data_IF_648825910659
#
_entry.id   IF_648825910659
#
_cell.length_a   1.000
_cell.length_b   1.000
_cell.length_c   1.000
_cell.angle_alpha   90.00
_cell.angle_beta   90.00
_cell.angle_gamma   90.00
#
_symmetry.space_group_name_H-M   'P 1'
#
loop_
_entity.id
_entity.type
_entity.pdbx_description
1 polymer ?
#
# COMPACT_ATOMS: atom_id res chain seq x y z
N UNK A 1 13.73 30.26 24.01
CA UNK A 1 14.11 28.73 23.09
C UNK A 1 12.49 29.19 21.60
N UNK A 2 12.65 29.40 20.94
CA UNK A 2 12.11 28.90 20.01
C UNK A 2 11.15 27.81 20.04
N UNK A 3 10.07 28.14 20.08
CA UNK A 3 9.65 26.41 20.29
C UNK A 3 9.54 25.88 18.83
N UNK A 4 9.92 25.02 18.49
CA UNK A 4 10.01 23.91 17.41
C UNK A 4 8.61 23.37 16.92
N UNK A 5 8.04 23.76 16.04
CA UNK A 5 6.59 23.15 15.66
C UNK A 5 6.68 21.77 14.88
N UNK A 6 5.57 21.13 14.92
CA UNK A 6 5.56 19.65 14.27
C UNK A 6 4.16 20.00 13.28
N UNK A 7 4.30 19.74 12.13
CA UNK A 7 3.25 19.72 10.58
C UNK A 7 2.58 18.43 10.91
N UNK A 8 1.43 18.30 10.10
CA UNK A 8 0.67 17.72 9.59
C UNK A 8 0.01 16.65 10.86
N UNK A 9 -0.14 17.56 11.98
CA UNK A 9 -0.55 16.45 12.90
C UNK A 9 -0.06 15.63 13.87
N UNK A 10 1.58 15.67 13.91
CA UNK A 10 2.57 14.80 13.78
C UNK A 10 3.19 14.96 15.78
N UNK A 11 2.65 13.86 16.51
CA UNK A 11 4.05 13.82 17.76
C UNK A 11 4.78 14.32 17.53
N UNK A 12 5.10 16.02 19.08
CA UNK A 12 6.29 16.35 18.77
C UNK A 12 7.83 16.14 18.84
N UNK A 13 7.62 15.04 20.13
CA UNK A 13 8.10 14.00 20.39
C UNK A 13 8.45 12.78 19.37
N UNK A 14 9.66 12.58 19.05
CA UNK A 14 9.64 11.07 17.70
C UNK A 14 9.80 10.07 19.06
N UNK A 15 10.11 8.90 18.82
CA UNK A 15 10.28 7.66 19.10
C UNK A 15 9.84 7.29 18.36
N UNK A 16 11.26 5.75 18.59
CA UNK A 16 11.11 4.53 17.80
C UNK A 16 10.75 3.33 18.73
N UNK A 17 10.05 2.32 17.95
CA UNK A 17 9.43 1.15 18.87
C UNK A 17 10.66 0.27 19.52
N UNK A 18 10.59 -0.27 20.38
CA UNK A 18 11.69 -1.26 20.95
C UNK A 18 12.10 -2.36 20.79
N UNK A 19 10.77 -2.85 20.06
CA UNK A 19 11.13 -4.22 19.33
C UNK A 19 11.63 -4.20 17.84
N UNK A 20 10.90 -2.92 17.11
CA UNK A 20 11.45 -2.95 15.37
C UNK A 20 12.25 -1.40 15.10
N UNK A 21 11.95 -1.05 14.06
CA UNK A 21 12.70 0.37 14.02
C UNK A 21 11.37 1.14 13.03
N UNK A 22 10.39 0.57 13.55
CA UNK A 22 9.23 2.01 13.55
C UNK A 22 9.02 3.19 14.15
N UNK A 23 9.08 4.49 13.84
CA UNK A 23 8.65 5.66 14.35
C UNK A 23 7.28 6.00 15.16
N UNK A 24 6.23 6.70 15.92
CA UNK A 24 5.76 7.18 16.40
C UNK A 24 5.05 7.92 15.40
N UNK A 25 5.99 8.31 14.25
CA UNK A 25 5.52 9.73 13.31
C UNK A 25 5.05 8.60 11.70
N UNK A 26 4.73 7.29 11.89
CA UNK A 26 4.05 6.61 11.00
C UNK A 26 2.40 7.02 11.12
N UNK A 27 2.35 7.65 9.99
CA UNK A 27 0.57 7.75 9.63
C UNK A 27 -0.50 6.31 9.71
N UNK A 28 -1.47 6.57 10.87
CA UNK A 28 -1.95 5.06 10.50
C UNK A 28 -3.24 5.23 9.42
N UNK A 29 -3.58 3.96 9.04
CA UNK A 29 -4.41 4.10 7.96
C UNK A 29 -5.57 4.65 8.32
N UNK A 30 -6.65 5.61 7.07
CA UNK A 30 -7.68 6.00 7.58
C UNK A 30 -8.42 5.80 6.45
N UNK A 31 -10.07 6.33 6.02
CA UNK A 31 -10.58 6.31 5.19
C UNK A 31 -10.45 7.53 3.78
N UNK A 32 -9.79 6.61 2.69
CA UNK A 32 -8.48 7.99 2.04
C UNK A 32 -9.50 8.78 1.71
N UNK A 33 -10.44 8.72 0.64
CA UNK A 33 -11.76 9.16 0.42
C UNK A 33 -12.27 10.59 1.16
N UNK A 34 -12.16 11.10 2.22
CA UNK A 34 -12.74 12.10 3.42
C UNK A 34 -11.55 13.06 3.65
N UNK A 35 -9.75 12.79 3.32
CA UNK A 35 -9.14 13.50 3.58
C UNK A 35 -8.37 14.81 2.94
N UNK A 36 -8.50 15.81 3.54
CA UNK A 36 -8.31 17.19 2.97
C UNK A 36 -7.04 17.36 3.35
N UNK A 37 -6.40 18.42 2.71
CA UNK A 37 -5.02 19.24 3.15
C UNK A 37 -5.62 19.88 4.38
N UNK A 38 -4.76 19.71 5.79
CA UNK A 38 -4.99 20.38 6.80
C UNK A 38 -5.77 19.23 7.92
N UNK A 39 -5.97 18.37 7.46
CA UNK A 39 -6.76 17.14 8.61
C UNK A 39 -5.36 16.42 9.23
N UNK A 40 -5.24 16.46 10.60
CA UNK A 40 -4.64 15.99 11.80
C UNK A 40 -4.20 14.50 11.63
N UNK A 41 -3.12 13.92 11.09
CA UNK A 41 -2.77 12.54 10.79
C UNK A 41 -3.07 11.69 12.41
N UNK A 42 -4.26 10.77 12.75
CA UNK A 42 -3.43 9.76 13.59
C UNK A 42 -2.28 9.08 13.08
N UNK A 43 -1.57 9.00 14.27
CA UNK A 43 -0.27 7.89 13.73
C UNK A 43 -0.05 6.65 14.47
N UNK A 44 0.69 6.07 14.48
CA UNK A 44 0.57 4.22 14.69
C UNK A 44 1.02 4.52 16.45
N UNK A 45 -0.25 3.40 17.45
CA UNK A 45 -0.12 3.61 18.39
C UNK A 45 1.41 2.70 19.19
N UNK A 46 1.89 3.92 20.44
CA UNK A 46 2.76 2.68 21.40
C UNK A 46 2.36 2.54 22.33
N UNK A 47 2.46 1.53 23.28
CA UNK A 47 2.20 1.64 24.46
C UNK A 47 2.84 1.98 25.84
N UNK A 48 3.05 2.08 26.70
CA UNK A 48 3.71 1.99 27.76
C UNK A 48 4.95 1.45 27.72
N UNK A 49 4.92 0.37 27.33
CA UNK A 49 6.82 -0.02 26.73
C UNK A 49 7.55 0.45 26.05
N UNK A 50 6.71 1.39 25.06
CA UNK A 50 7.27 1.59 23.46
C UNK A 50 7.08 0.50 22.34
N UNK A 51 6.48 -0.14 22.55
CA UNK A 51 6.03 -0.71 22.00
C UNK A 51 5.08 -0.71 20.53
N UNK A 52 5.01 -0.91 19.19
CA UNK A 52 4.14 -0.41 18.72
C UNK A 52 3.06 -1.48 18.09
N UNK A 53 2.14 -1.17 17.97
CA UNK A 53 0.81 -2.47 17.34
C UNK A 53 0.89 -2.73 16.51
N UNK A 54 1.72 -2.73 15.76
CA UNK A 54 1.90 -3.90 14.71
C UNK A 54 3.39 -5.26 14.92
N UNK A 55 3.77 -4.79 16.31
CA UNK A 55 4.89 -5.69 16.87
C UNK A 55 3.65 -6.27 17.78
N UNK A 56 2.50 -5.84 18.54
CA UNK A 56 1.64 -7.27 19.17
C UNK A 56 0.87 -7.70 18.30
N UNK A 57 0.36 -7.42 17.21
CA UNK A 57 -0.10 -7.89 16.14
C UNK A 57 0.54 -9.01 15.31
N UNK A 58 2.32 -8.84 15.13
CA UNK A 58 2.95 -10.09 14.83
C UNK A 58 3.06 -11.16 15.92
N UNK A 59 3.65 -10.27 17.58
CA UNK A 59 3.34 -11.88 18.65
C UNK A 59 2.17 -12.06 18.50
N UNK A 60 1.17 -11.76 18.68
CA UNK A 60 -0.41 -12.73 18.76
C UNK A 60 -0.28 -13.23 17.55
N UNK A 61 0.20 -12.83 16.54
CA UNK A 61 -0.09 -14.22 15.36
C UNK A 61 0.87 -15.59 15.72
N UNK A 62 2.36 -15.53 16.37
CA UNK A 62 2.49 -16.78 16.59
C UNK A 62 2.03 -17.30 17.73
N UNK A 63 1.32 -16.35 18.62
CA UNK A 63 1.38 -17.31 19.65
C UNK A 63 -0.33 -17.15 19.90
N UNK A 64 -1.13 -16.94 19.56
CA UNK A 64 -2.76 -17.07 19.63
C UNK A 64 -3.37 -17.34 18.19
N UNK A 65 -2.89 -17.33 17.39
CA UNK A 65 -3.48 -18.14 16.01
C UNK A 65 -2.88 -19.38 15.52
N UNK A 66 -4.29 -20.27 15.79
CA UNK A 66 -4.97 -21.19 15.38
C UNK A 66 -4.61 -22.01 13.66
N UNK A 67 -3.32 -21.64 13.10
CA UNK A 67 -3.26 -21.69 11.14
C UNK A 67 -4.16 -22.57 11.59
N UNK A 68 -3.70 -24.38 11.72
CA UNK A 68 -5.04 -25.26 10.80
C UNK A 68 -6.30 -24.95 11.20
N UNK A 69 -6.80 -24.03 12.20
CA UNK A 69 -8.48 -23.92 12.47
C UNK A 69 -8.38 -22.68 11.38
N UNK A 70 -7.88 -21.55 11.06
CA UNK A 70 -7.58 -20.73 9.71
C UNK A 70 -7.93 -21.44 8.66
N UNK A 71 -6.87 -22.15 8.39
CA UNK A 71 -6.80 -22.92 6.55
C UNK A 71 -8.18 -23.68 6.39
N UNK A 72 -8.90 -24.45 7.94
CA UNK A 72 -10.03 -25.63 7.57
C UNK A 72 -11.14 -24.13 7.09
N UNK A 73 -11.56 -23.52 7.90
CA UNK A 73 -12.59 -22.10 7.14
C UNK A 73 -11.89 -21.32 6.28
N UNK A 74 -11.25 -20.91 5.77
CA UNK A 74 -10.94 -20.92 4.12
C UNK A 74 -10.70 -22.11 2.94
N UNK A 75 -10.85 -23.26 3.52
CA UNK A 75 -11.74 -24.56 2.97
C UNK A 75 -13.45 -23.98 2.83
N UNK A 76 -13.83 -24.48 4.20
CA UNK A 76 -15.01 -24.29 4.09
C UNK A 76 -15.93 -22.87 3.48
N UNK A 77 -14.76 -21.86 3.41
CA UNK A 77 -15.16 -20.39 2.55
C UNK A 77 -14.95 -20.55 1.25
N UNK A 78 -14.26 -21.62 0.37
CA UNK A 78 -13.84 -21.93 -0.78
C UNK A 78 -14.96 -22.49 -1.58
N UNK A 79 -15.42 -23.76 -0.46
CA UNK A 79 -16.28 -24.75 -0.70
C UNK A 79 -17.55 -24.17 -1.07
N UNK A 80 -17.62 -22.65 -0.83
CA UNK A 80 -19.25 -22.95 -0.27
C UNK A 80 -19.44 -21.67 -1.68
N UNK A 81 -18.08 -21.17 -2.37
CA UNK A 81 -18.44 -20.29 -3.43
C UNK A 81 -17.62 -20.95 -4.86
N UNK A 82 -17.06 -21.97 -4.46
CA UNK A 82 -16.38 -22.96 -5.65
C UNK A 82 -17.61 -22.95 -6.67
N UNK A 83 -17.43 -22.59 -8.02
CA UNK A 83 -17.90 -23.02 -9.17
C UNK A 83 -18.13 -24.13 -10.00
N UNK A 84 -18.67 -24.78 -10.28
CA UNK A 84 -18.67 -25.96 -11.28
C UNK A 84 -18.91 -25.68 -12.73
N UNK A 85 -19.70 -24.64 -12.86
CA UNK A 85 -20.27 -24.98 -14.55
C UNK A 85 -18.84 -23.69 -15.05
N UNK A 86 -17.33 -23.89 -14.27
CA UNK A 86 -16.59 -23.53 -14.91
C UNK A 86 -15.88 -21.42 -15.04
N UNK A 87 -17.29 -21.14 -14.38
CA UNK A 87 -16.80 -19.99 -14.69
C UNK A 87 -16.35 -19.06 -13.17
N UNK A 88 -15.80 -17.76 -13.20
CA UNK A 88 -14.93 -17.43 -12.21
C UNK A 88 -15.67 -17.36 -10.60
N UNK A 89 -15.07 -17.69 -9.83
CA UNK A 89 -16.01 -18.47 -8.45
C UNK A 89 -15.27 -16.71 -7.90
N UNK A 90 -13.61 -16.55 -7.72
CA UNK A 90 -13.24 -15.62 -6.88
C UNK A 90 -12.42 -14.60 -7.54
N UNK A 91 -12.24 -13.06 -7.39
CA UNK A 91 -11.47 -11.95 -7.67
C UNK A 91 -10.00 -12.18 -6.73
N UNK A 92 -8.77 -12.33 -7.63
CA UNK A 92 -7.72 -11.66 -6.86
C UNK A 92 -7.23 -10.29 -7.60
N UNK A 93 -7.46 -9.52 -6.61
CA UNK A 93 -6.51 -7.74 -6.93
C UNK A 93 -5.20 -8.22 -6.95
N UNK A 94 -4.31 -7.82 -8.09
CA UNK A 94 -3.24 -8.16 -7.86
C UNK A 94 -2.08 -7.12 -8.78
N UNK A 95 -0.68 -6.93 -9.27
CA UNK A 95 0.15 -6.16 -9.98
C UNK A 95 1.16 -7.62 -10.58
N UNK A 96 0.87 -9.04 -10.14
CA UNK A 96 1.98 -10.21 -10.42
C UNK A 96 3.15 -9.79 -9.43
N UNK A 97 3.10 -8.84 -8.59
CA UNK A 97 3.92 -8.89 -7.64
C UNK A 97 3.70 -10.27 -6.23
N UNK A 98 5.01 -10.53 -5.78
CA UNK A 98 5.15 -11.78 -4.67
C UNK A 98 3.83 -11.80 -4.23
N UNK A 99 2.80 -10.97 -3.63
CA UNK A 99 1.62 -11.47 -2.65
C UNK A 99 0.06 -11.77 -3.25
N UNK A 100 0.18 -11.31 -4.53
CA UNK A 100 -0.75 -11.85 -5.42
C UNK A 100 -0.94 -12.62 -6.59
N UNK A 101 0.98 -13.38 -6.67
CA UNK A 101 1.32 -14.48 -7.50
C UNK A 101 0.81 -15.18 -6.64
N UNK A 102 1.71 -15.34 -4.74
CA UNK A 102 0.92 -16.22 -4.16
C UNK A 102 -0.81 -16.63 -3.86
N UNK A 103 -0.72 -15.47 -3.47
CA UNK A 103 -2.63 -15.33 -3.66
C UNK A 103 -3.52 -16.32 -4.59
N UNK A 104 -3.18 -15.61 -5.86
CA UNK A 104 -3.71 -16.50 -6.72
C UNK A 104 -3.50 -17.83 -7.22
N UNK A 105 -2.10 -17.99 -7.01
CA UNK A 105 -1.68 -19.42 -6.96
C UNK A 105 -1.94 -20.54 -6.07
N UNK A 106 -2.16 -19.81 -5.08
CA UNK A 106 -2.73 -20.82 -3.50
C UNK A 106 -3.93 -21.00 -3.73
N UNK A 107 -4.69 -20.11 -4.17
CA UNK A 107 -6.26 -20.40 -4.58
C UNK A 107 -6.52 -21.43 -5.95
N UNK A 108 -6.15 -20.85 -7.05
CA UNK A 108 -6.40 -22.12 -8.02
C UNK A 108 -5.72 -23.47 -7.16
N UNK A 109 -4.48 -23.72 -7.20
CA UNK A 109 -4.10 -25.01 -7.17
C UNK A 109 -3.97 -25.79 -6.05
N UNK A 110 -4.18 -25.21 -4.99
CA UNK A 110 -4.36 -25.75 -3.99
C UNK A 110 -5.61 -25.78 -3.39
N UNK A 111 -6.65 -24.64 -3.45
CA UNK A 111 -8.31 -24.31 -3.09
C UNK A 111 -9.11 -24.81 -4.12
N UNK A 112 -8.37 -25.22 -5.66
CA UNK A 112 -9.52 -25.72 -6.62
C UNK A 112 -10.22 -24.09 -6.85
N UNK A 113 -9.77 -23.38 -6.93
CA UNK A 113 -10.48 -22.43 -7.56
C UNK A 113 -10.75 -21.47 -8.18
N UNK A 114 -11.25 -21.09 -9.24
CA UNK A 114 -11.47 -20.03 -10.30
C UNK A 114 -11.48 -18.81 -10.44
N UNK A 115 -9.57 -18.21 -10.24
CA UNK A 115 -9.44 -16.83 -9.97
C UNK A 115 -10.20 -16.17 -11.42
N UNK A 116 -10.27 -15.12 -11.60
CA UNK A 116 -9.90 -14.16 -12.32
C UNK A 116 -9.05 -12.65 -11.78
N UNK A 117 -7.95 -12.69 -11.94
CA UNK A 117 -7.36 -11.72 -11.54
C UNK A 117 -7.67 -10.42 -12.32
N UNK A 118 -7.32 -9.65 -11.10
CA UNK A 118 -7.20 -7.85 -11.91
C UNK A 118 -5.96 -6.95 -11.46
N UNK A 119 -5.68 -6.12 -12.54
CA UNK A 119 -4.58 -5.27 -12.36
C UNK A 119 -5.14 -3.99 -12.68
N UNK A 120 -4.53 -3.24 -11.33
CA UNK A 120 -4.98 -1.48 -11.64
C UNK A 120 -3.29 -1.61 -11.66
N UNK A 121 -3.20 -0.56 -13.35
CA UNK A 121 -1.81 -0.58 -14.05
C UNK A 121 -1.03 0.61 -12.90
N UNK A 122 0.30 0.12 -12.94
CA UNK A 122 0.78 1.38 -12.27
C UNK A 122 0.83 2.61 -12.68
N UNK A 123 1.83 3.92 -12.08
CA UNK A 123 2.19 4.65 -13.14
C UNK A 123 2.65 4.67 -14.00
N UNK A 124 3.86 3.77 -13.81
CA UNK A 124 4.79 3.77 -15.03
C UNK A 124 5.11 2.51 -14.56
N UNK A 125 5.27 1.58 -15.47
CA UNK A 125 5.96 -0.10 -15.39
C UNK A 125 7.49 -0.04 -15.40
N UNK A 126 8.25 -0.64 -14.58
CA UNK A 126 9.62 -1.07 -14.66
C UNK A 126 9.95 -1.94 -15.14
N UNK A 127 10.87 -2.40 -16.22
CA UNK A 127 11.04 -3.30 -16.84
C UNK A 127 10.89 -4.91 -16.05
N UNK A 128 11.46 -5.17 -15.08
CA UNK A 128 10.93 -6.22 -14.39
C UNK A 128 9.94 -6.22 -13.44
N UNK A 129 9.09 -5.10 -13.18
CA UNK A 129 7.58 -5.29 -13.23
C UNK A 129 6.63 -5.73 -14.56
N UNK A 130 6.65 -5.38 -15.87
CA UNK A 130 6.21 -5.66 -16.76
C UNK A 130 6.51 -7.42 -17.04
N UNK A 131 7.83 -7.47 -16.85
CA UNK A 131 8.01 -8.87 -17.01
C UNK A 131 7.46 -10.17 -15.72
N UNK A 132 7.18 -9.66 -14.54
CA UNK A 132 6.59 -10.49 -13.59
C UNK A 132 5.37 -10.03 -14.01
N UNK A 133 4.56 -9.39 -14.67
CA UNK A 133 3.01 -9.33 -14.92
C UNK A 133 2.78 -10.33 -15.81
N UNK A 134 3.63 -10.37 -16.72
CA UNK A 134 3.50 -11.22 -17.75
C UNK A 134 3.74 -12.70 -17.74
N UNK A 135 4.72 -12.83 -16.71
CA UNK A 135 5.27 -14.33 -15.98
C UNK A 135 3.79 -14.92 -14.95
N UNK A 136 3.61 -14.03 -14.28
CA UNK A 136 2.25 -14.29 -13.45
C UNK A 136 1.07 -14.73 -14.20
N UNK A 137 0.73 -14.28 -15.83
CA UNK A 137 -0.16 -14.69 -16.15
C UNK A 137 0.21 -15.92 -17.23
N UNK A 138 1.44 -15.83 -17.67
CA UNK A 138 1.53 -16.93 -18.75
C UNK A 138 2.42 -18.14 -18.49
N UNK A 139 3.24 -17.63 -17.16
CA UNK A 139 4.03 -18.99 -16.65
C UNK A 139 3.17 -19.60 -15.03
N UNK A 140 2.38 -18.64 -14.51
CA UNK A 140 1.59 -18.86 -13.09
C UNK A 140 -0.20 -19.12 -13.74
N UNK A 141 -0.06 -19.27 -14.68
CA UNK A 141 -1.46 -19.64 -15.56
C UNK A 141 -2.85 -19.23 -14.72
N UNK A 142 -2.67 -17.87 -15.17
CA UNK A 142 -4.18 -17.20 -15.08
C UNK A 142 -4.51 -16.32 -16.44
N UNK A 143 -6.04 -15.91 -15.88
CA UNK A 143 -6.55 -14.89 -16.76
C UNK A 143 -6.61 -13.62 -15.95
N UNK A 144 -6.24 -13.03 -16.75
CA UNK A 144 -5.79 -11.25 -15.79
C UNK A 144 -7.29 -9.78 -16.99
N UNK A 145 -7.50 -9.23 -16.19
CA UNK A 145 -7.92 -7.84 -16.55
C UNK A 145 -7.20 -6.66 -16.05
N UNK A 146 -6.10 -6.50 -17.39
CA UNK A 146 -5.56 -5.22 -17.09
C UNK A 146 -6.11 -3.87 -16.87
N UNK A 147 -6.59 -3.03 -15.87
CA UNK A 147 -7.55 -1.81 -15.93
C UNK A 147 -6.63 -0.42 -15.88
N UNK A 148 -5.85 -0.11 -17.10
CA UNK A 148 -5.19 1.12 -17.50
C UNK A 148 -6.17 2.41 -17.53
N UNK A 149 -5.53 3.09 -16.10
CA UNK A 149 -6.65 4.30 -16.45
C UNK A 149 -6.22 5.49 -17.38
N UNK A 150 -6.87 6.65 -17.59
CA UNK A 150 -6.80 7.27 -18.55
C UNK A 150 -5.65 8.11 -17.98
N UNK A 151 -4.22 7.86 -19.04
CA UNK A 151 -3.21 8.30 -18.20
C UNK A 151 -3.45 10.07 -18.12
N UNK A 152 -3.87 10.98 -18.83
CA UNK A 152 -3.61 12.36 -18.66
C UNK A 152 -4.43 12.39 -17.42
N UNK A 153 -5.64 11.99 -16.98
CA UNK A 153 -6.04 11.33 -15.85
C UNK A 153 -5.21 11.30 -14.52
N UNK A 154 -4.46 10.63 -14.94
CA UNK A 154 -4.01 9.92 -13.97
C UNK A 154 -2.26 10.80 -13.39
N UNK A 155 -2.27 11.22 -14.64
CA UNK A 155 -0.72 11.93 -14.39
C UNK A 155 -1.36 13.47 -14.02
N UNK A 156 -2.50 14.03 -14.11
CA UNK A 156 -2.93 14.88 -13.44
C UNK A 156 -3.44 14.96 -11.95
N UNK A 157 -3.72 13.88 -11.68
CA UNK A 157 -3.94 13.32 -10.17
C UNK A 157 -3.05 13.38 -9.30
N UNK A 158 -1.77 12.72 -9.68
CA UNK A 158 -0.70 12.65 -9.47
C UNK A 158 -0.19 13.93 -9.18
N UNK A 159 0.19 15.02 -9.89
CA UNK A 159 0.52 15.98 -10.16
C UNK A 159 0.01 16.87 -8.74
N UNK A 160 -1.26 17.09 -8.71
CA UNK A 160 -2.18 17.42 -7.83
C UNK A 160 -1.83 16.58 -6.50
N UNK A 161 -1.91 15.95 -6.42
CA UNK A 161 -1.60 15.04 -4.87
C UNK A 161 -0.11 14.94 -4.91
N UNK A 162 0.67 14.99 -5.13
CA UNK A 162 2.44 15.58 -5.16
C UNK A 162 2.54 17.73 -4.89
N UNK A 163 1.58 18.24 -5.71
CA UNK A 163 1.74 19.56 -5.66
C UNK A 163 1.01 19.93 -3.63
N UNK A 164 -0.03 19.27 -3.76
CA UNK A 164 -1.38 20.14 -2.63
C UNK A 164 -1.04 18.69 -1.28
N UNK A 165 -0.24 17.66 -1.59
CA UNK A 165 -0.50 16.78 0.37
C UNK A 165 0.97 16.20 0.14
N UNK A 166 1.96 16.25 -0.75
CA UNK A 166 3.31 15.79 -1.10
C UNK A 166 3.15 14.13 -0.99
N UNK A 167 2.28 14.01 -1.48
CA UNK A 167 1.26 12.26 -1.81
C UNK A 167 1.30 11.53 -3.03
N UNK A 168 2.67 11.84 -4.11
CA UNK A 168 2.04 11.21 -5.28
C UNK A 168 1.29 10.36 -5.99
N UNK A 169 1.31 9.30 -4.84
CA UNK A 169 1.11 7.42 -4.94
C UNK A 169 -0.42 7.59 -4.56
N UNK A 170 -1.10 8.80 -4.17
CA UNK A 170 -2.85 8.67 -3.37
C UNK A 170 -3.53 8.23 -4.86
N UNK A 171 -3.07 8.67 -5.94
CA UNK A 171 -4.30 8.11 -6.84
C UNK A 171 -4.09 6.43 -7.43
N UNK A 172 -2.77 5.84 -7.18
CA UNK A 172 -2.91 5.01 -7.25
C UNK A 172 -3.30 3.98 -6.02
N UNK A 173 -3.57 4.45 -4.90
CA UNK A 173 -4.09 3.85 -3.62
C UNK A 173 -5.57 3.73 -4.14
N UNK A 174 -6.02 4.44 -4.73
CA UNK A 174 -7.90 4.68 -5.06
C UNK A 174 -8.02 3.78 -5.78
N UNK A 175 -7.24 3.65 -6.74
CA UNK A 175 -7.70 2.92 -7.97
C UNK A 175 -7.42 1.24 -7.32
N UNK A 176 -6.21 1.19 -6.27
CA UNK A 176 -5.75 -0.41 -6.10
C UNK A 176 -6.86 -0.74 -5.17
N UNK A 177 -7.31 0.38 -4.17
CA UNK A 177 -8.38 -0.33 -3.12
C UNK A 177 -9.56 -1.06 -3.82
N UNK A 178 -10.17 -0.19 -5.05
CA UNK A 178 -11.43 -0.27 -5.77
C UNK A 178 -11.51 -1.09 -6.60
N UNK A 179 -10.68 -1.43 -7.13
CA UNK A 179 -10.50 -2.36 -8.33
C UNK A 179 -11.09 -3.83 -8.35
N UNK A 180 -11.01 -4.05 -6.94
CA UNK A 180 -11.43 -5.76 -6.57
C UNK A 180 -13.01 -6.06 -6.42
N UNK A 181 -13.36 -4.64 -5.50
CA UNK A 181 -15.20 -4.53 -5.65
C UNK A 181 -15.53 -4.16 -6.95
N UNK A 182 -15.45 -3.31 -7.84
CA UNK A 182 -15.83 -2.95 -9.20
C UNK A 182 -15.58 -4.06 -9.90
N UNK A 183 -15.14 -5.06 -10.01
CA UNK A 183 -14.42 -6.33 -10.83
C UNK A 183 -15.79 -7.71 -10.18
N UNK A 184 -15.42 -7.39 -8.74
CA UNK A 184 -16.66 -8.37 -8.26
C UNK A 184 -17.87 -7.77 -9.19
N UNK A 185 -18.32 -6.49 -8.60
CA UNK A 185 -19.87 -6.21 -9.33
C UNK A 185 -19.95 -6.30 -10.77
N UNK A 186 -19.02 -6.22 -11.21
CA UNK A 186 -19.15 -6.37 -13.20
C UNK A 186 -19.25 -7.66 -13.74
N UNK A 187 -18.23 -8.64 -12.57
CA UNK A 187 -18.60 -10.38 -13.55
C UNK A 187 -19.06 -10.98 -12.59
N UNK A 188 -19.88 -10.43 -11.44
CA UNK A 188 -20.78 -11.06 -10.89
C UNK A 188 -20.18 -12.06 -10.01
N UNK A 189 -19.30 -11.67 -9.38
CA UNK A 189 -18.19 -12.80 -8.69
C UNK A 189 -18.06 -11.98 -7.50
N UNK A 190 -18.95 -12.66 -6.65
CA UNK A 190 -19.00 -12.22 -5.03
C UNK A 190 -17.89 -12.38 -4.04
N UNK A 191 -17.02 -13.12 -4.34
CA UNK A 191 -15.65 -13.16 -3.54
C UNK A 191 -14.91 -12.47 -3.62
N UNK A 192 -13.78 -11.74 -3.28
CA UNK A 192 -13.01 -11.09 -3.59
C UNK A 192 -11.39 -11.05 -2.62
N UNK A 193 -10.18 -11.66 -3.03
CA UNK A 193 -9.08 -12.07 -2.21
C UNK A 193 -7.74 -10.72 -2.14
N UNK A 194 -7.55 -10.20 -0.96
CA UNK A 194 -6.70 -9.61 -1.14
C UNK A 194 -5.80 -10.10 -0.19
N UNK A 195 -3.97 -9.89 -0.80
CA UNK A 195 -2.98 -10.62 0.12
C UNK A 195 -3.07 -10.35 1.96
N UNK A 196 -2.80 -9.37 2.39
CA UNK A 196 -2.51 -8.80 3.01
C UNK A 196 -3.28 -8.03 4.37
N UNK A 197 -3.29 -8.16 5.83
CA UNK A 197 -4.10 -7.32 6.59
C UNK A 197 -3.36 -5.89 6.95
N UNK A 198 -3.73 -5.23 6.94
CA UNK A 198 -3.37 -3.84 7.16
C UNK A 198 -2.88 -3.69 8.52
N UNK A 199 -3.21 -4.91 9.61
CA UNK A 199 -2.79 -4.85 10.93
C UNK A 199 -1.17 -4.84 11.06
N UNK A 200 -0.63 -5.58 9.90
CA UNK A 200 0.69 -5.82 9.77
C UNK A 200 1.43 -4.40 9.38
N UNK A 201 1.01 -3.05 9.29
CA UNK A 201 1.83 -1.97 9.64
C UNK A 201 1.38 -1.05 10.72
N UNK A 202 0.03 -1.87 11.52
CA UNK A 202 -0.17 -1.12 12.53
C UNK A 202 -1.17 0.00 12.02
N UNK A 203 -2.38 -0.04 13.41
CA UNK A 203 -3.60 0.61 12.58
C UNK A 203 -4.35 1.08 13.95
N UNK A 204 -3.48 1.59 15.31
CA UNK A 204 -4.20 2.04 15.85
C UNK A 204 -5.80 1.12 16.88
N UNK A 205 -5.42 0.11 16.85
CA UNK A 205 -6.25 -1.33 17.47
C UNK A 205 -5.26 -2.08 18.33
N UNK A 206 -6.23 -2.73 19.06
CA UNK A 206 -5.74 -4.25 19.56
C UNK A 206 -5.35 -5.67 18.61
N UNK A 207 -4.80 -6.67 18.99
CA UNK A 207 -4.19 -7.69 18.25
C UNK A 207 -5.82 -8.52 17.60
N UNK A 208 -6.44 -8.23 19.22
CA UNK A 208 -8.06 -8.77 18.64
C UNK A 208 -8.86 -8.78 17.48
N UNK A 209 -8.60 -7.03 18.01
CA UNK A 209 -9.79 -6.07 17.42
C UNK A 209 -9.08 -5.93 15.45
N UNK A 210 -8.26 -6.42 15.09
CA UNK A 210 -7.36 -6.66 14.20
C UNK A 210 -7.51 -8.03 13.38
N UNK A 211 -7.87 -8.86 14.05
CA UNK A 211 -7.91 -10.61 13.87
C UNK A 211 -9.17 -10.25 12.65
N UNK A 212 -9.72 -9.75 11.95
CA UNK A 212 -10.35 -9.49 10.74
C UNK A 212 -10.29 -10.57 9.59
N UNK A 213 -11.18 -11.00 8.99
CA UNK A 213 -11.34 -11.99 8.09
C UNK A 213 -11.39 -10.71 6.58
N UNK A 214 -12.71 -10.36 7.17
CA UNK A 214 -13.52 -9.49 5.59
C UNK A 214 -12.57 -8.00 5.81
N UNK A 215 -12.58 -6.77 4.65
CA UNK A 215 -12.29 -5.80 4.70
C UNK A 215 -13.31 -5.26 5.00
N UNK A 216 -13.46 -3.86 5.86
CA UNK A 216 -14.22 -3.40 6.63
C UNK A 216 -14.81 -2.60 4.62
N UNK A 217 -16.19 -2.65 4.28
CA UNK A 217 -17.29 -1.88 2.93
C UNK A 217 -16.93 -0.32 3.04
N UNK A 218 -16.55 0.03 4.34
CA UNK A 218 -16.62 1.95 4.12
C UNK A 218 -15.04 2.34 3.71
N UNK A 219 -14.27 1.17 3.41
CA UNK A 219 -12.00 1.54 2.80
C UNK A 219 -12.80 1.01 1.19
N UNK A 220 -13.89 1.31 0.64
CA UNK A 220 -13.87 0.85 -0.81
C UNK A 220 -15.16 0.94 -1.58
N UNK A 221 -15.86 1.84 -0.53
CA UNK A 221 -17.82 1.55 -1.06
C UNK A 221 -17.96 2.94 -0.27
N UNK A 222 -19.43 3.90 -0.66
CA UNK A 222 -19.67 4.87 -0.51
C UNK A 222 -21.17 4.62 -1.00
N UNK A 223 -22.26 5.37 -0.49
CA UNK A 223 -23.19 6.07 -1.17
C UNK A 223 -22.93 7.57 -0.90
N UNK A 224 -22.58 8.34 -0.29
CA UNK A 224 -22.42 9.94 -0.34
C UNK A 224 -22.39 10.20 -1.51
N UNK A 225 -22.69 11.59 -1.57
CA UNK A 225 -22.05 12.44 -3.12
C UNK A 225 -20.98 12.39 -3.51
N UNK A 226 -20.33 12.03 -4.74
CA UNK A 226 -19.42 12.14 -4.75
C UNK A 226 -18.27 13.90 -5.28
N UNK A 227 -19.40 14.80 -4.47
CA UNK A 227 -19.21 16.18 -4.10
C UNK A 227 -18.31 16.15 -2.78
N UNK A 228 -18.48 15.17 -1.90
CA UNK A 228 -17.44 15.45 -0.87
C UNK A 228 -16.27 14.22 -0.90
N UNK A 229 -15.94 13.72 -2.53
CA UNK A 229 -14.92 13.45 -2.26
C UNK A 229 -13.52 14.39 -2.94
N UNK A 230 -12.24 13.85 -2.52
CA UNK A 230 -11.23 14.65 -2.30
C UNK A 230 -9.74 13.29 -2.99
N UNK A 231 -10.00 14.11 -4.71
CA UNK A 231 -8.31 13.60 -4.99
C UNK A 231 -7.54 14.46 -5.20
N UNK A 232 -6.60 13.87 -5.09
CA UNK A 232 -4.97 15.10 -5.16
C UNK A 232 -5.12 16.05 -4.30
N UNK A 233 -6.04 16.01 -3.15
CA UNK A 233 -6.21 17.15 -2.43
C UNK A 233 -7.22 18.29 -3.07
N UNK A 234 -7.95 18.13 -3.99
CA UNK A 234 -8.52 18.54 -4.70
C UNK A 234 -10.04 18.15 -4.71
N UNK A 235 -11.39 19.08 -4.38
CA UNK A 235 -12.87 18.38 -4.39
C UNK A 235 -12.84 17.80 -6.05
N UNK A 236 -13.79 16.60 -5.64
CA UNK A 236 -14.34 15.57 -6.97
C UNK A 236 -14.79 17.35 -7.83
N UNK A 237 -15.72 18.04 -7.40
CA UNK A 237 -16.83 19.18 -7.86
C UNK A 237 -15.89 20.18 -8.55
N UNK A 238 -14.58 20.49 -8.05
CA UNK A 238 -13.70 21.32 -8.66
C UNK A 238 -12.91 20.76 -9.90
N UNK A 239 -12.45 19.40 -9.80
CA UNK A 239 -12.13 18.63 -10.72
C UNK A 239 -13.13 18.51 -12.05
N UNK A 240 -14.29 18.56 -11.80
CA UNK A 240 -15.15 18.65 -12.95
C UNK A 240 -15.12 19.74 -13.64
N UNK A 241 -15.23 21.01 -12.89
CA UNK A 241 -15.77 22.06 -13.02
C UNK A 241 -14.47 23.03 -13.55
N UNK A 242 -13.23 22.58 -13.20
CA UNK A 242 -11.71 23.06 -13.74
C UNK A 242 -11.28 22.81 -14.26
N UNK A 243 -10.74 21.59 -14.47
CA UNK A 243 -10.10 20.65 -14.92
C UNK A 243 -10.41 20.08 -16.71
N UNK A 244 -11.57 20.38 -16.56
CA UNK A 244 -12.55 19.80 -17.62
C UNK A 244 -12.77 18.36 -17.61
N UNK A 245 -12.89 17.64 -16.49
CA UNK A 245 -12.83 16.34 -16.23
C UNK A 245 -14.46 16.28 -16.32
N UNK A 246 -14.67 14.72 -17.13
CA UNK A 246 -15.68 13.70 -16.80
C UNK A 246 -16.01 13.30 -15.27
N UNK A 247 -17.07 12.94 -15.45
CA UNK A 247 -17.75 11.75 -14.16
C UNK A 247 -16.75 10.26 -14.38
N UNK A 248 -16.68 10.44 -15.50
CA UNK A 248 -16.22 8.92 -16.18
C UNK A 248 -15.20 8.88 -16.55
N UNK A 249 -14.15 10.02 -16.23
CA UNK A 249 -12.59 10.13 -15.87
C UNK A 249 -12.51 9.71 -14.78
N UNK A 250 -13.20 10.23 -13.79
CA UNK A 250 -12.62 9.99 -12.19
C UNK A 250 -13.66 8.91 -11.42
N UNK A 251 -14.45 8.00 -12.36
CA UNK A 251 -14.86 6.90 -11.75
C UNK A 251 -14.08 6.00 -11.44
N UNK A 252 -12.95 5.28 -12.16
CA UNK A 252 -11.80 4.51 -11.67
C UNK A 252 -11.28 4.59 -10.46
N UNK A 253 -11.23 6.29 -9.84
CA UNK A 253 -10.58 6.79 -8.37
C UNK A 253 -12.17 6.78 -7.63
N UNK A 254 -13.48 6.70 -8.10
CA UNK A 254 -14.73 6.77 -6.90
C UNK A 254 -14.58 5.24 -6.51
N UNK A 255 -15.46 5.62 -5.05
CA UNK A 255 -15.96 4.04 -4.41
C UNK A 255 -17.14 3.28 -5.16
N UNK A 256 -16.89 1.92 -5.00
CA UNK A 256 -18.34 1.39 -6.08
C UNK A 256 -19.54 1.74 -4.32
N UNK A 257 -20.85 1.54 -5.17
CA UNK A 257 -22.16 1.55 -4.02
C UNK A 257 -21.93 0.81 -2.77
N UNK A 258 -22.02 1.20 -2.19
CA UNK A 258 -23.21 0.07 -0.96
C UNK A 258 -23.73 -0.57 -1.45
N UNK A 259 -25.00 0.41 -1.51
CA UNK A 259 -26.27 -0.53 -1.75
C UNK A 259 -25.92 -1.56 -2.87
N UNK A 260 -25.23 -1.36 -4.05
CA UNK A 260 -24.89 -2.68 -4.63
C UNK A 260 -23.39 -4.23 -4.50
N UNK A 261 -23.01 -3.25 -3.62
CA UNK A 261 -21.92 -4.89 -2.67
C UNK A 261 -22.95 -5.17 -2.33
N UNK A 262 -23.66 -4.93 -1.59
CA UNK A 262 -24.90 -5.69 -0.52
C UNK A 262 -25.93 -6.36 -1.55
N UNK A 263 -26.39 -5.65 -2.35
CA UNK A 263 -27.15 -6.71 -3.75
C UNK A 263 -26.29 -7.94 -3.80
N UNK A 264 -25.10 -8.03 -4.30
CA UNK A 264 -24.57 -8.99 -4.93
C UNK A 264 -23.94 -9.33 -3.73
N UNK A 265 -23.95 -9.11 -2.63
CA UNK A 265 -23.43 -10.30 -1.57
C UNK A 265 -21.73 -10.09 -1.68
N UNK A 266 -20.97 -9.01 -2.23
CA UNK A 266 -19.88 -8.71 -2.37
C UNK A 266 -19.39 -8.97 -1.14
N UNK A 267 -18.32 -9.93 -1.00
CA UNK A 267 -17.49 -9.95 0.44
C UNK A 267 -15.78 -10.09 -0.11
N UNK A 268 -15.10 -9.11 0.76
CA UNK A 268 -13.93 -9.04 0.54
C UNK A 268 -13.14 -9.33 1.70
N UNK A 269 -12.45 -10.04 1.40
CA UNK A 269 -11.35 -10.97 2.30
C UNK A 269 -9.49 -10.46 2.39
N UNK A 270 -9.33 -10.82 3.54
CA UNK A 270 -7.78 -10.84 3.68
C UNK A 270 -6.86 -12.06 3.80
N UNK A 271 -6.51 -12.74 2.79
CA UNK A 271 -6.24 -14.23 2.60
C UNK A 271 -5.06 -14.39 3.75
N UNK A 272 -4.90 -13.77 4.13
CA UNK A 272 -3.62 -13.18 5.45
C UNK A 272 -4.41 -13.39 6.84
N UNK A 273 -5.52 -13.59 6.58
CA UNK A 273 -6.23 -14.21 7.99
C UNK A 273 -5.92 -15.87 7.82
N UNK A 274 -6.37 -16.04 6.80
CA UNK A 274 -6.60 -17.18 6.84
C UNK A 274 -4.91 -18.27 6.17
N UNK A 275 -4.03 -17.80 5.97
CA UNK A 275 -2.84 -18.14 5.58
C UNK A 275 -2.27 -17.22 6.63
N UNK A 276 -0.80 -17.85 6.77
CA UNK A 276 0.48 -16.75 7.45
C UNK A 276 1.12 -16.38 6.31
N UNK A 277 0.79 -15.10 6.49
CA UNK A 277 1.57 -13.75 5.75
C UNK A 277 2.64 -13.46 6.01
N UNK A 278 3.67 -13.94 5.08
CA UNK A 278 5.22 -13.39 5.39
C UNK A 278 5.62 -13.30 4.18
N UNK A 279 6.32 -12.00 3.91
CA UNK A 279 6.60 -11.52 2.54
C UNK A 279 7.43 -11.96 1.96
N UNK A 280 8.88 -12.72 2.57
CA UNK A 280 9.73 -13.56 2.16
C UNK A 280 9.43 -14.70 1.71
N UNK A 281 8.80 -15.43 2.39
CA UNK A 281 8.21 -16.57 2.32
C UNK A 281 7.07 -16.62 1.02
N UNK A 282 6.13 -15.59 0.76
CA UNK A 282 5.37 -15.28 -0.51
C UNK A 282 6.22 -14.97 -1.84
N UNK A 283 7.65 -14.05 -1.89
CA UNK A 283 8.72 -14.14 -2.74
C UNK A 283 8.94 -15.75 -3.04
N UNK A 284 9.41 -16.11 -2.18
CA UNK A 284 10.15 -17.54 -2.67
C UNK A 284 8.81 -18.75 -3.09
N UNK A 285 7.87 -18.32 -2.46
CA UNK A 285 6.73 -19.28 -3.29
C UNK A 285 6.82 -18.40 -4.58
N UNK A 286 6.69 -17.12 -4.91
CA UNK A 286 6.11 -16.79 -6.22
C UNK A 286 7.64 -17.34 -7.23
N UNK A 287 8.54 -17.29 -6.68
CA UNK A 287 9.54 -17.49 -7.84
C UNK A 287 9.62 -18.89 -7.98
N UNK A 288 9.30 -19.82 -7.69
CA UNK A 288 9.21 -21.28 -7.54
C UNK A 288 7.96 -21.43 -8.84
N UNK A 289 6.72 -20.38 -8.24
CA UNK A 289 5.56 -21.20 -8.83
C UNK A 289 4.67 -20.26 -9.83
N UNK A 290 5.44 -19.22 -10.39
CA UNK A 290 4.71 -18.08 -10.92
C UNK A 290 5.71 -17.50 -12.30
N UNK A 291 7.04 -18.00 -12.28
CA UNK A 291 7.95 -17.52 -12.57
C UNK A 291 8.66 -15.76 -12.19
N UNK A 292 8.19 -15.43 -11.35
CA UNK A 292 8.77 -14.18 -10.42
C UNK A 292 10.02 -13.99 -10.07
N UNK A 293 10.44 -12.76 -10.63
CA UNK A 293 11.80 -12.59 -10.87
C UNK A 293 12.20 -11.28 -9.56
N UNK A 294 13.29 -11.63 -9.05
CA UNK A 294 13.55 -10.57 -7.85
C UNK A 294 14.29 -9.45 -9.07
N UNK A 295 14.53 -8.42 -8.75
CA UNK A 295 15.13 -7.32 -9.24
C UNK A 295 16.80 -7.57 -8.99
N UNK A 296 17.43 -7.40 -10.40
CA UNK A 296 19.39 -7.47 -9.98
C UNK A 296 20.05 -6.45 -9.18
N UNK A 297 18.93 -5.55 -9.00
CA UNK A 297 19.79 -3.82 -7.96
C UNK A 297 18.28 -3.72 -6.81
N UNK A 298 19.21 -3.49 -5.87
CA UNK A 298 17.96 -2.71 -5.13
C UNK A 298 17.52 -1.98 -5.39
N UNK A 299 16.05 -1.65 -4.59
CA UNK A 299 15.43 -0.59 -4.81
C UNK A 299 16.17 0.69 -3.97
N UNK A 300 15.77 2.11 -4.62
CA UNK A 300 16.59 2.75 -3.85
C UNK A 300 15.45 3.42 -2.69
N UNK A 301 16.45 3.69 -1.47
CA UNK A 301 15.21 3.54 -0.37
C UNK A 301 15.47 3.27 0.45
N UNK A 302 16.28 1.52 0.22
CA UNK A 302 15.61 0.35 0.76
C UNK A 302 17.40 -0.62 -0.10
N UNK A 303 17.07 -2.20 0.73
CA UNK A 303 18.13 -2.73 0.66
C UNK A 303 17.35 -3.99 0.22
N UNK A 304 16.33 -4.01 -0.50
CA UNK A 304 15.19 -5.20 -0.61
C UNK A 304 15.55 -5.42 -2.40
N UNK A 305 15.73 -6.34 -3.04
CA UNK A 305 15.16 -6.47 -4.37
C UNK A 305 14.17 -7.25 -5.38
N UNK A 306 13.08 -7.16 -4.45
CA UNK A 306 11.98 -8.29 -4.41
C UNK A 306 10.45 -7.42 -4.19
N UNK A 307 10.29 -6.35 -3.20
CA UNK A 307 8.63 -6.11 -2.89
C UNK A 307 9.05 -4.58 -3.58
N UNK A 308 7.57 -4.05 -4.23
CA UNK A 308 7.53 -3.42 -4.84
C UNK A 308 8.25 -2.93 -5.90
N UNK A 309 8.52 -3.57 -6.70
CA UNK A 309 9.47 -3.55 -8.37
C UNK A 309 8.63 -2.84 -9.26
N UNK A 310 7.57 -2.90 -9.46
CA UNK A 310 6.80 -2.81 -10.61
C UNK A 310 6.22 -1.71 -11.30
N UNK A 311 6.27 -0.33 -10.18
CA UNK A 311 6.43 1.26 -10.93
C UNK A 311 7.83 2.03 -10.27
N UNK A 312 7.80 2.76 -11.26
CA UNK A 312 9.11 3.80 -11.31
C UNK A 312 8.29 4.83 -10.16
N UNK A 313 7.31 4.87 -10.20
CA UNK A 313 6.74 6.50 -8.97
C UNK A 313 6.50 5.97 -7.35
N UNK A 314 7.18 4.33 -7.52
CA UNK A 314 7.04 4.13 -5.91
C UNK A 314 7.74 4.42 -5.00
N UNK A 315 9.24 4.77 -5.48
CA UNK A 315 10.23 4.63 -4.55
C UNK A 315 10.31 6.69 -4.05
N UNK A 316 9.26 7.43 -5.39
CA UNK A 316 9.01 8.87 -4.50
C UNK A 316 7.70 8.83 -3.70
N UNK A 317 7.26 7.66 -3.54
CA UNK A 317 5.69 7.56 -2.54
C UNK A 317 6.88 7.23 -1.06
N UNK A 318 7.76 6.67 -0.91
CA UNK A 318 8.51 6.51 0.13
C UNK A 318 9.84 7.53 0.26
N UNK A 319 10.21 7.94 -0.12
CA UNK A 319 10.91 9.60 -0.23
C UNK A 319 10.13 10.70 0.20
N UNK A 320 8.57 10.85 -0.01
CA UNK A 320 7.64 11.99 0.15
C UNK A 320 7.72 11.72 1.51
N UNK A 321 7.44 10.36 1.69
CA UNK A 321 6.86 9.38 3.56
C UNK A 321 7.92 9.82 4.24
N UNK A 322 9.34 9.92 3.59
CA UNK A 322 10.83 10.17 4.60
C UNK A 322 10.31 11.49 5.07
N UNK A 323 10.13 12.64 3.92
CA UNK A 323 10.27 14.23 3.71
C UNK A 323 8.87 14.73 4.73
N UNK A 324 7.83 13.75 4.83
CA UNK A 324 7.41 14.69 5.96
C UNK A 324 7.10 14.34 6.81
N UNK A 325 7.69 12.66 7.19
CA UNK A 325 7.38 11.75 8.49
C UNK A 325 8.32 11.39 9.16
N UNK A 326 9.85 11.55 8.54
CA UNK A 326 10.95 10.96 8.94
C UNK A 326 11.02 9.50 8.72
N UNK A 327 10.55 8.87 7.93
CA UNK A 327 10.44 7.17 7.81
C UNK A 327 10.38 7.10 6.15
N UNK A 328 11.57 6.26 5.59
CA UNK A 328 12.18 5.89 4.40
C UNK A 328 11.64 4.31 3.98
N UNK A 329 11.39 3.89 2.49
CA UNK A 329 11.22 2.28 3.02
C UNK A 329 11.78 1.48 3.36
N UNK A 330 13.31 1.78 3.39
CA UNK A 330 14.24 0.48 4.57
C UNK A 330 13.78 0.70 5.81
N UNK A 331 12.79 1.36 6.52
CA UNK A 331 12.13 1.60 7.27
C UNK A 331 11.14 0.65 7.92
N UNK A 332 10.44 0.63 6.41
CA UNK A 332 8.93 -0.53 6.47
C UNK A 332 9.77 -1.58 6.55
N UNK A 333 10.36 -1.84 5.18
CA UNK A 333 11.01 -3.19 5.22
C UNK A 333 11.68 -4.26 6.48
N UNK A 334 12.65 -3.50 6.78
CA UNK A 334 13.78 -3.50 8.03
C UNK A 334 12.80 -3.74 9.32
N UNK A 335 11.29 -3.12 9.80
CA UNK A 335 10.52 -3.34 10.95
C UNK A 335 9.58 -4.38 10.52
N UNK A 336 9.28 -4.70 9.06
CA UNK A 336 8.75 -6.05 9.09
C UNK A 336 9.47 -7.67 9.11
N UNK A 337 10.69 -7.43 8.12
CA UNK A 337 11.76 -8.57 8.50
C UNK A 337 12.33 -8.66 10.28
N UNK A 338 12.19 -7.95 10.85
CA UNK A 338 12.49 -7.66 12.81
C UNK A 338 10.75 -8.61 13.01
N UNK A 339 10.05 -8.25 12.49
CA UNK A 339 8.40 -8.98 13.30
C UNK A 339 8.36 -10.43 12.63
N UNK A 340 9.18 -10.90 11.79
CA UNK A 340 8.76 -12.45 10.73
C UNK A 340 10.43 -12.72 11.48
N UNK A 341 11.00 -12.09 11.82
CA UNK A 341 12.64 -13.03 12.49
C UNK A 341 13.60 -13.22 11.93
N UNK A 342 13.33 -12.46 10.68
CA UNK A 342 14.45 -12.74 9.20
C UNK A 342 15.45 -11.71 9.56
N UNK A 343 15.62 -10.51 10.25
CA UNK A 343 16.61 -9.73 11.06
C UNK A 343 16.49 -9.44 12.42
N UNK A 344 17.63 -9.17 12.87
CA UNK A 344 17.44 -8.75 14.17
C UNK A 344 17.48 -7.06 14.53
N UNK A 345 16.88 -6.55 15.60
CA UNK A 345 16.77 -5.00 15.69
C UNK A 345 17.97 -4.49 15.38
N UNK A 346 18.98 -4.66 15.96
CA UNK A 346 20.49 -4.15 15.22
C UNK A 346 20.59 -4.06 13.89
N UNK A 347 20.57 -5.15 13.24
CA UNK A 347 20.68 -5.17 11.52
C UNK A 347 19.65 -4.09 11.09
N UNK A 348 18.63 -4.34 11.65
CA UNK A 348 17.43 -3.16 11.10
C UNK A 348 17.97 -1.75 11.11
N UNK A 349 18.38 -1.35 12.69
CA UNK A 349 19.15 0.04 12.55
C UNK A 349 19.79 0.44 11.33
N UNK A 350 20.75 -0.63 11.21
CA UNK A 350 22.13 -0.25 10.66
C UNK A 350 21.53 -0.01 9.21
N UNK A 351 20.44 -0.84 8.59
CA UNK A 351 19.64 -0.81 7.63
C UNK A 351 19.14 0.14 6.83
N UNK A 352 18.68 0.83 8.12
CA UNK A 352 17.71 2.23 8.17
C UNK A 352 18.81 3.12 7.95
N UNK A 353 20.07 3.65 9.05
CA UNK A 353 21.18 4.20 8.79
C UNK A 353 21.56 4.76 7.46
N UNK A 354 21.65 3.41 6.74
CA UNK A 354 22.42 3.01 5.35
C UNK A 354 21.40 3.88 3.78
N UNK A 355 19.96 3.41 4.00
CA UNK A 355 19.10 3.51 3.19
C UNK A 355 17.91 4.48 2.86
N UNK A 356 17.74 4.77 4.17
CA UNK A 356 16.44 5.38 4.51
C UNK A 356 16.30 6.42 3.78
N UNK A 357 17.63 7.78 3.79
CA UNK A 357 17.82 8.90 3.37
C UNK A 357 18.15 9.04 1.84
N UNK A 358 18.31 7.83 1.09
CA UNK A 358 18.47 7.47 -0.31
C UNK A 358 17.61 8.21 -0.99
N UNK A 359 17.91 9.25 -1.89
CA UNK A 359 17.34 9.93 -2.91
C UNK A 359 16.89 8.61 -4.54
N UNK A 360 15.71 8.70 -4.51
CA UNK A 360 15.74 7.81 -6.11
C UNK A 360 15.91 8.04 -7.25
N UNK A 361 17.08 8.64 -7.30
CA UNK A 361 17.92 9.06 -8.78
C UNK A 361 17.70 8.25 -9.80
N UNK A 362 17.09 6.83 -9.89
CA UNK A 362 17.19 6.04 -11.47
C UNK A 362 15.87 6.35 -12.15
N UNK A 363 14.79 6.73 -11.12
CA UNK A 363 13.78 7.36 -12.08
C UNK A 363 13.01 8.78 -11.67
N UNK A 364 13.72 9.68 -11.43
CA UNK A 364 13.81 10.78 -11.50
C UNK A 364 13.27 11.50 -12.60
N UNK A 365 14.27 11.70 -13.68
CA UNK A 365 14.01 12.30 -14.91
C UNK A 365 12.40 11.90 -14.95
N UNK A 366 12.08 10.54 -15.41
CA UNK A 366 10.87 9.53 -15.87
C UNK A 366 9.50 10.42 -14.88
N UNK A 367 10.14 10.52 -13.16
CA UNK A 367 9.09 11.32 -12.85
C UNK A 367 8.65 12.70 -12.64
N UNK A 368 9.87 13.70 -12.84
CA UNK A 368 9.27 15.06 -12.86
C UNK A 368 8.55 15.18 -14.27
N UNK A 369 8.64 14.06 -15.38
CA UNK A 369 8.49 14.17 -17.31
C UNK A 369 6.73 13.82 -16.90
N UNK A 370 6.51 12.70 -15.95
CA UNK A 370 5.65 11.97 -16.08
C UNK A 370 4.24 13.07 -14.84
N UNK A 371 4.95 13.78 -14.12
CA UNK A 371 4.01 14.56 -13.04
C UNK A 371 3.78 16.39 -13.98
N UNK A 372 5.26 16.45 -14.67
CA UNK A 372 4.88 17.52 -15.87
C UNK A 372 5.44 18.67 -14.60
N UNK A 373 6.55 19.06 -13.87
CA UNK A 373 6.85 19.64 -13.23
C UNK A 373 8.58 20.24 -13.28
N UNK A 374 9.52 21.35 -12.83
CA UNK A 374 10.50 21.21 -13.49
C UNK A 374 11.55 20.97 -11.88
N UNK A 375 12.50 20.28 -12.07
CA UNK A 375 13.37 20.05 -10.74
C UNK A 375 13.82 21.26 -9.76
N UNK A 376 13.56 21.99 -9.69
CA UNK A 376 13.09 23.27 -9.27
C UNK A 376 12.22 23.50 -8.69
N UNK A 377 11.12 23.62 -9.19
CA UNK A 377 9.89 23.34 -8.88
C UNK A 377 9.20 22.12 -7.82
N UNK A 378 10.13 21.27 -8.06
CA UNK A 378 10.21 19.32 -6.95
C UNK A 378 10.95 19.68 -5.65
N UNK A 379 12.03 20.87 -5.97
CA UNK A 379 12.89 20.95 -4.51
C UNK A 379 11.91 21.88 -3.84
N UNK A 380 11.51 22.89 -4.32
CA UNK A 380 10.75 23.99 -3.26
C UNK A 380 9.82 23.20 -2.87
N UNK A 381 8.94 21.87 -3.19
CA UNK A 381 7.88 21.90 -2.74
C UNK A 381 8.55 21.18 -1.32
N UNK A 382 9.17 20.00 -2.05
CA UNK A 382 9.82 18.83 -0.99
C UNK A 382 11.06 19.95 -0.01
N UNK A 383 11.23 21.02 0.08
CA UNK A 383 12.14 21.24 1.43
C UNK A 383 10.69 22.22 1.91
N UNK A 384 9.79 22.95 1.65
CA UNK A 384 8.72 23.55 2.29
C UNK A 384 7.57 22.21 3.08
N UNK A 385 7.99 20.85 2.32
CA UNK A 385 7.25 20.06 3.53
C UNK A 385 8.04 19.66 4.47
N UNK A 386 9.18 19.72 4.92
CA UNK A 386 10.20 19.33 5.71
C UNK A 386 9.51 19.70 7.23
N UNK A 387 8.90 18.85 8.44
CA UNK A 387 8.48 19.27 9.32
C UNK A 387 9.94 19.58 10.08
N UNK A 388 10.04 21.00 10.87
CA UNK A 388 10.77 21.38 11.51
C UNK A 388 11.19 20.56 12.58
N UNK A 389 9.97 20.09 13.79
CA UNK A 389 10.61 19.39 14.39
C UNK A 389 11.41 17.53 14.35
N UNK A 390 11.43 17.30 12.51
CA UNK A 390 11.99 16.02 11.93
C UNK A 390 13.49 16.44 11.31
N UNK A 391 13.42 17.52 11.12
CA UNK A 391 14.80 17.78 10.17
C UNK A 391 15.35 19.64 10.75
N UNK A 392 16.25 19.42 10.51
CA UNK A 392 17.31 20.70 10.70
C UNK A 392 18.41 20.98 9.51
N UNK A 393 18.77 21.83 8.76
CA UNK A 393 19.77 21.89 8.20
C UNK A 393 21.36 22.05 9.14
N UNK A 394 22.09 21.43 8.74
CA UNK A 394 23.47 21.69 8.78
C UNK A 394 24.21 21.51 8.17
N UNK A 395 25.11 22.65 8.05
CA UNK A 395 26.59 22.47 7.10
C UNK A 395 25.74 22.69 5.67
N UNK A 396 24.87 23.13 4.98
CA UNK A 396 23.95 23.46 3.89
C UNK A 396 23.30 22.71 3.62
N UNK A 397 23.15 20.92 4.32
CA UNK A 397 22.59 19.70 4.14
C UNK A 397 21.31 19.46 5.26
N UNK A 398 20.39 18.72 4.77
CA UNK A 398 19.19 18.59 5.78
C UNK A 398 19.53 16.82 6.33
N UNK A 399 19.11 17.29 7.54
CA UNK A 399 19.53 15.88 8.48
C UNK A 399 18.29 15.99 9.01
N UNK A 400 17.95 14.91 9.71
CA UNK A 400 17.26 14.28 10.55
C UNK A 400 17.57 14.46 12.18
N UNK A 401 16.85 15.33 12.51
CA UNK A 401 17.16 15.36 14.55
C UNK A 401 16.96 14.46 15.19
N UNK A 402 16.15 13.67 14.85
CA UNK A 402 16.35 12.19 15.51
C UNK A 402 16.39 10.99 14.80
N UNK A 403 17.40 10.83 14.48
CA UNK A 403 18.44 9.44 13.57
C UNK A 403 17.69 8.28 14.59
N UNK A 404 17.68 6.95 13.68
CA UNK A 404 17.16 5.96 14.56
C UNK A 404 18.40 5.22 15.64
N UNK A 405 18.51 4.63 16.65
CA UNK A 405 19.33 4.43 17.56
C UNK A 405 19.30 2.76 18.07
#
# INVERSE_FOLDING_TARGET
>A
MTKITAKYGLPAKVSFCRKCVMSNQKPSSTVEFKYASGDKKKTIAFDAAGVCDACHFAEYKETQIDWKKREKQLRELCDRYRRTDSSYDCIVPGSGGKDSAFASHVLKYKYDMHPLTVTWAPHLYTDIGWRNFTAWIHQGGFDNVLFTPNGRVHRLLTRLAFKNLLHPFQPFIFGQKNIGAKFALKFNVPLVFYGENQAEYGNGKSPKENDIAQVKPEFFSSDESIDTIILGGVPVKKLLAKEGLSRNDLDPYLPVSARALKKQKVQVHYLAHYLKWDPQENFYYATKHTGFQANTERTEGSYSKYSSIDDKTDPFHYYTTLIKFGIGRATYDAAQEIRSRKITRAEGVALVRRYDQEFPERSFKDFLEYIDISKEEFWRIIDRARSPHIWKKEKGRWVLRHPIE
#
